data_IF_405878055316
#
_entry.id   IF_405878055316
#
_cell.length_a   1.000
_cell.length_b   1.000
_cell.length_c   1.000
_cell.angle_alpha   90.00
_cell.angle_beta   90.00
_cell.angle_gamma   90.00
#
_symmetry.space_group_name_H-M   'P 1'
#
loop_
_entity.id
_entity.type
_entity.pdbx_description
1 polymer ?
#
# COMPACT_ATOMS: atom_id res chain seq x y z
N UNK A 1 32.18 -3.63 -24.10
CA UNK A 1 31.40 -4.23 -23.53
C UNK A 1 30.26 -2.84 -23.41
N UNK A 2 29.07 -3.04 -24.49
CA UNK A 2 28.32 -1.65 -24.60
C UNK A 2 28.09 -1.18 -23.20
N UNK A 3 28.18 0.06 -22.76
CA UNK A 3 27.96 0.54 -21.32
C UNK A 3 26.33 0.60 -21.02
N UNK A 4 25.67 0.50 -22.48
CA UNK A 4 24.06 0.14 -21.96
C UNK A 4 23.96 -0.91 -21.18
N UNK A 5 24.62 -1.96 -21.67
CA UNK A 5 24.22 -3.58 -20.92
C UNK A 5 24.78 -3.34 -19.64
N UNK A 6 26.24 -2.83 -19.31
CA UNK A 6 26.60 -2.67 -18.01
C UNK A 6 25.81 -1.95 -17.24
N UNK A 7 25.26 -0.99 -17.71
CA UNK A 7 24.11 0.14 -16.90
C UNK A 7 22.76 -0.87 -16.51
N UNK A 8 22.61 -1.62 -16.76
CA UNK A 8 21.44 -2.69 -16.95
C UNK A 8 21.62 -3.78 -15.95
N UNK A 9 23.14 -4.26 -15.60
CA UNK A 9 23.56 -4.93 -14.94
C UNK A 9 23.45 -4.25 -13.60
N UNK A 10 23.99 -2.83 -13.35
CA UNK A 10 24.56 -2.48 -12.36
C UNK A 10 23.04 -2.36 -12.00
N UNK A 11 21.98 -1.96 -12.33
CA UNK A 11 20.60 -1.85 -11.96
C UNK A 11 19.98 -3.06 -11.34
N UNK A 12 20.70 -4.10 -12.05
CA UNK A 12 19.82 -5.32 -11.53
C UNK A 12 20.84 -5.69 -9.88
N UNK A 13 21.69 -5.63 -9.93
CA UNK A 13 22.81 -5.05 -8.96
C UNK A 13 22.67 -4.74 -7.69
N UNK A 14 22.66 -3.48 -8.09
CA UNK A 14 21.62 -2.43 -6.75
C UNK A 14 20.28 -2.79 -6.34
N UNK A 15 19.57 -3.72 -7.61
CA UNK A 15 18.10 -3.98 -6.74
C UNK A 15 18.81 -5.16 -5.78
N UNK A 16 19.35 -6.03 -6.04
CA UNK A 16 19.67 -7.32 -5.50
C UNK A 16 20.44 -7.03 -4.10
N UNK A 17 21.25 -5.67 -4.37
CA UNK A 17 21.42 -5.55 -2.95
C UNK A 17 20.51 -4.47 -1.96
N UNK A 18 20.17 -3.87 -2.51
CA UNK A 18 18.84 -3.19 -2.26
C UNK A 18 17.59 -4.80 -0.79
N UNK A 19 17.32 -5.60 -1.69
CA UNK A 19 16.81 -6.67 -1.24
C UNK A 19 17.78 -7.27 0.03
N UNK A 20 18.86 -7.81 -0.81
CA UNK A 20 19.61 -8.76 0.84
C UNK A 20 19.90 -7.55 2.28
N UNK A 21 19.80 -5.94 1.86
CA UNK A 21 20.18 -5.72 2.70
C UNK A 21 18.68 -5.24 3.38
N UNK A 22 17.40 -5.19 2.91
CA UNK A 22 16.39 -4.87 3.89
C UNK A 22 16.20 -6.06 4.47
N UNK A 23 16.23 -7.31 3.61
CA UNK A 23 16.05 -8.56 4.45
C UNK A 23 17.07 -8.97 5.57
N UNK A 24 18.07 -7.72 5.80
CA UNK A 24 19.23 -8.02 6.83
C UNK A 24 18.54 -6.75 7.79
N UNK A 25 17.59 -6.34 7.44
CA UNK A 25 16.60 -5.70 8.71
C UNK A 25 16.95 -4.16 8.62
N UNK A 26 18.63 -3.50 7.32
CA UNK A 26 19.05 -2.36 7.23
C UNK A 26 17.63 -1.41 6.87
N UNK A 27 17.07 -0.29 7.01
CA UNK A 27 16.75 0.75 6.64
C UNK A 27 16.62 1.40 5.16
N UNK A 28 15.57 1.43 4.65
CA UNK A 28 15.46 2.13 3.23
C UNK A 28 16.07 3.42 3.05
N UNK A 29 16.17 4.25 3.54
CA UNK A 29 16.58 5.72 3.94
C UNK A 29 18.22 5.55 3.70
N UNK A 30 18.39 4.53 3.98
CA UNK A 30 20.38 4.25 4.18
C UNK A 30 20.64 3.71 2.62
N UNK A 31 19.48 2.41 2.46
CA UNK A 31 19.87 1.57 1.31
C UNK A 31 19.77 2.31 0.35
N UNK A 32 19.05 2.99 -0.23
CA UNK A 32 18.57 4.08 -1.20
C UNK A 32 19.76 4.52 -1.33
N UNK A 33 20.28 5.58 -1.21
CA UNK A 33 21.44 5.86 -1.47
C UNK A 33 22.31 5.52 -1.79
N UNK A 34 22.73 4.51 -1.14
CA UNK A 34 24.25 3.65 -1.59
C UNK A 34 23.59 2.71 -2.98
N UNK A 35 22.40 2.48 -2.79
CA UNK A 35 22.11 1.54 -4.37
C UNK A 35 22.27 2.65 -5.38
N UNK A 36 22.18 4.33 -5.23
CA UNK A 36 22.66 4.71 -6.26
C UNK A 36 23.44 5.15 -6.34
N UNK A 37 24.85 4.92 -5.44
CA UNK A 37 26.09 4.74 -5.81
C UNK A 37 26.66 3.42 -6.41
N UNK A 38 26.03 2.34 -6.25
CA UNK A 38 26.15 1.24 -6.98
C UNK A 38 25.91 0.94 -8.43
N UNK A 39 24.45 2.15 -8.70
CA UNK A 39 24.35 2.11 -10.47
C UNK A 39 24.86 3.23 -10.89
N UNK A 40 25.72 4.30 -10.01
CA UNK A 40 26.59 5.75 -10.72
C UNK A 40 27.67 4.41 -11.04
N UNK A 41 28.34 4.05 -10.32
CA UNK A 41 29.74 3.10 -10.80
C UNK A 41 29.25 2.03 -11.82
N UNK A 42 28.59 1.98 -11.91
CA UNK A 42 28.10 0.91 -13.40
C UNK A 42 27.53 1.63 -14.34
N UNK A 43 26.64 2.75 -14.18
CA UNK A 43 26.57 3.57 -15.73
C UNK A 43 27.31 4.70 -15.63
N UNK A 44 28.49 4.87 -15.43
CA UNK A 44 29.71 6.00 -15.21
C UNK A 44 29.12 7.27 -14.95
N UNK A 45 28.14 7.46 -14.55
CA UNK A 45 27.68 8.56 -13.41
C UNK A 45 28.21 9.26 -12.23
N UNK A 46 28.45 10.76 -12.57
CA UNK A 46 29.26 11.25 -10.98
C UNK A 46 28.04 10.74 -9.91
N UNK A 47 28.46 10.57 -8.78
CA UNK A 47 27.70 10.28 -7.76
C UNK A 47 27.57 11.39 -7.22
N UNK A 48 28.16 12.54 -6.86
CA UNK A 48 27.57 13.17 -6.26
C UNK A 48 26.27 14.53 -7.06
N UNK A 49 26.75 14.44 -8.56
CA UNK A 49 25.87 15.16 -9.52
C UNK A 49 24.11 14.18 -9.17
N UNK A 50 24.24 12.40 -9.46
CA UNK A 50 23.71 11.98 -9.53
C UNK A 50 22.64 12.16 -7.89
N UNK A 51 23.41 12.29 -6.65
CA UNK A 51 22.66 12.22 -5.68
C UNK A 51 22.17 13.74 -5.16
N UNK A 52 22.64 14.37 -5.36
CA UNK A 52 22.12 16.05 -5.80
C UNK A 52 21.24 16.79 -6.91
N UNK A 53 21.25 15.49 -7.73
CA UNK A 53 20.49 16.33 -8.72
C UNK A 53 19.44 15.15 -9.10
N UNK A 54 19.41 13.94 -9.86
CA UNK A 54 17.96 12.89 -10.09
C UNK A 54 17.61 12.54 -8.64
N UNK A 55 18.28 12.24 -7.56
CA UNK A 55 17.67 11.11 -6.55
C UNK A 55 16.96 12.32 -5.41
N UNK A 56 18.05 13.65 -5.35
CA UNK A 56 17.06 14.44 -4.96
C UNK A 56 16.30 15.24 -5.10
N UNK A 57 15.85 15.09 -6.78
CA UNK A 57 14.84 15.87 -7.54
C UNK A 57 13.57 14.89 -6.96
N UNK A 58 14.03 13.51 -7.24
CA UNK A 58 13.00 12.41 -7.12
C UNK A 58 12.24 12.89 -5.73
N UNK A 59 13.19 12.54 -4.88
CA UNK A 59 12.72 12.63 -3.17
C UNK A 59 11.71 14.07 -2.93
N UNK A 60 12.19 15.33 -3.34
CA UNK A 60 11.82 16.48 -2.82
C UNK A 60 10.64 16.77 -4.27
N UNK A 61 10.40 16.54 -5.22
CA UNK A 61 9.18 16.30 -5.83
C UNK A 61 8.16 15.72 -5.10
N UNK A 62 8.31 14.25 -5.16
CA UNK A 62 7.51 13.88 -3.98
C UNK A 62 6.61 13.60 -3.02
N UNK A 63 7.79 14.37 -2.08
CA UNK A 63 7.75 15.10 -0.27
C UNK A 63 6.79 16.38 -1.33
N UNK A 64 7.30 17.17 -2.11
CA UNK A 64 6.41 18.31 -2.05
C UNK A 64 5.06 17.97 -2.38
N UNK A 65 4.74 17.37 -3.37
CA UNK A 65 3.54 16.93 -3.79
C UNK A 65 2.50 15.84 -2.96
N UNK A 66 3.16 14.93 -2.02
CA UNK A 66 1.95 14.07 -1.46
C UNK A 66 2.39 14.21 0.01
N UNK A 67 3.02 15.13 0.77
CA UNK A 67 3.63 15.44 2.32
C UNK A 67 2.59 15.30 3.03
N UNK A 68 1.27 16.54 2.54
CA UNK A 68 0.51 16.81 2.81
C UNK A 68 -0.72 15.90 3.40
N UNK A 69 -0.69 15.02 2.02
CA UNK A 69 -1.96 13.72 2.03
C UNK A 69 -1.46 12.67 3.09
N UNK A 70 -0.42 12.58 3.04
CA UNK A 70 0.45 11.21 4.55
C UNK A 70 -0.21 12.29 5.74
N UNK A 71 0.54 13.93 6.23
CA UNK A 71 0.10 13.91 7.05
C UNK A 71 -1.24 13.91 7.44
N UNK A 72 -2.41 14.39 6.70
CA UNK A 72 -3.56 14.43 6.59
C UNK A 72 -4.04 12.90 7.33
N UNK A 73 -3.33 11.87 6.40
CA UNK A 73 -3.65 10.61 6.56
C UNK A 73 -3.54 10.45 7.76
N UNK A 74 -1.89 10.36 8.22
CA UNK A 74 -1.41 9.74 9.36
C UNK A 74 -2.41 10.48 10.39
N UNK A 75 -2.56 11.81 10.91
CA UNK A 75 -3.29 12.46 11.53
C UNK A 75 -4.72 11.77 11.82
N UNK A 76 -5.15 11.71 10.76
CA UNK A 76 -6.54 11.15 10.87
C UNK A 76 -6.54 9.59 11.16
N UNK A 77 -5.67 8.82 10.77
CA UNK A 77 -5.53 7.35 11.59
C UNK A 77 -5.18 7.49 13.02
N UNK A 78 -4.45 8.28 13.43
CA UNK A 78 -4.18 9.03 15.13
C UNK A 78 -5.46 9.27 15.80
N UNK A 79 -6.62 10.10 14.95
CA UNK A 79 -7.58 10.47 16.01
C UNK A 79 -8.50 9.39 16.29
N UNK A 80 -8.55 8.48 15.14
CA UNK A 80 -9.79 7.04 14.89
C UNK A 80 -8.70 6.30 15.62
N UNK A 81 -7.44 5.91 16.01
CA UNK A 81 -7.14 5.23 16.80
C UNK A 81 -7.18 5.72 18.59
N UNK A 82 -6.54 7.04 18.87
CA UNK A 82 -6.95 7.10 20.50
C UNK A 82 -8.17 7.59 20.68
N UNK A 83 -9.49 7.81 19.94
CA UNK A 83 -10.67 7.70 20.00
C UNK A 83 -11.03 6.55 20.19
N UNK A 84 -10.72 5.28 19.86
CA UNK A 84 -11.04 3.98 19.64
C UNK A 84 -11.96 3.48 18.75
N UNK A 85 -12.28 4.50 17.91
CA UNK A 85 -13.57 4.84 16.98
C UNK A 85 -13.01 3.59 15.82
N UNK A 86 -11.54 3.33 15.25
CA UNK A 86 -11.69 2.37 14.91
C UNK A 86 -11.40 0.42 15.23
N UNK A 87 -11.61 0.64 16.79
CA UNK A 87 -11.43 -0.67 17.67
C UNK A 87 -12.67 -1.07 17.53
N UNK A 88 -13.89 0.05 17.47
CA UNK A 88 -15.09 0.31 17.96
C UNK A 88 -15.90 -0.32 16.43
N UNK A 89 -15.45 0.05 15.42
CA UNK A 89 -15.92 -0.55 13.98
C UNK A 89 -15.12 -1.90 13.30
N UNK A 90 -14.21 -2.23 13.70
CA UNK A 90 -13.68 -3.29 13.95
C UNK A 90 -14.37 -4.42 14.77
N UNK A 91 -14.83 -4.25 16.65
CA UNK A 91 -15.77 -5.23 17.22
C UNK A 91 -16.95 -5.25 16.25
N UNK A 92 -17.99 -3.81 15.82
CA UNK A 92 -19.14 -3.91 15.28
C UNK A 92 -19.52 -4.93 14.51
N UNK A 93 -18.14 -4.91 13.13
CA UNK A 93 -18.20 -6.08 11.98
C UNK A 93 -17.79 -7.32 12.89
N UNK A 94 -17.27 -7.77 13.65
CA UNK A 94 -16.71 -9.15 14.27
C UNK A 94 -18.49 -10.05 14.49
N UNK A 95 -18.78 -8.85 15.59
CA UNK A 95 -20.43 -8.99 15.80
C UNK A 95 -21.44 -9.70 14.72
N UNK A 96 -21.31 -9.15 14.05
CA UNK A 96 -22.18 -9.42 12.77
C UNK A 96 -21.68 -10.56 12.01
N UNK A 97 -20.36 -10.70 11.73
CA UNK A 97 -20.19 -11.88 10.92
C UNK A 97 -19.55 -13.18 11.41
N UNK A 98 -19.70 -13.28 13.26
CA UNK A 98 -19.73 -14.57 13.99
C UNK A 98 -18.19 -14.82 13.73
N UNK A 99 -18.26 -16.14 15.26
CA UNK A 99 -16.77 -15.59 15.67
C UNK A 99 -16.30 -17.41 15.74
N UNK A 100 -17.28 -18.50 15.15
CA UNK A 100 -17.43 -19.78 15.20
C UNK A 100 -16.69 -20.58 14.52
N UNK A 101 -16.46 -20.27 13.09
CA UNK A 101 -16.46 -20.95 11.59
C UNK A 101 -15.16 -19.80 11.89
N UNK A 102 -13.88 -21.45 11.28
CA UNK A 102 -12.04 -20.32 10.76
C UNK A 102 -12.35 -19.23 9.94
N UNK A 103 -13.06 -20.17 8.36
CA UNK A 103 -13.20 -19.06 7.46
C UNK A 103 -13.50 -17.87 7.67
N UNK A 104 -15.17 -17.81 8.49
CA UNK A 104 -15.36 -16.56 8.95
C UNK A 104 -14.81 -15.82 9.38
N UNK A 105 -13.98 -16.20 10.39
CA UNK A 105 -13.08 -15.17 11.46
C UNK A 105 -12.23 -14.80 10.32
N UNK A 106 -11.43 -15.38 9.32
CA UNK A 106 -10.57 -14.88 8.41
C UNK A 106 -10.83 -13.55 7.68
N UNK A 107 -12.55 -14.18 7.06
CA UNK A 107 -13.15 -13.07 6.37
C UNK A 107 -13.68 -11.85 6.83
N UNK A 108 -13.64 -12.01 8.40
CA UNK A 108 -13.93 -11.02 9.47
C UNK A 108 -12.74 -10.08 9.50
N UNK A 109 -11.69 -10.77 9.63
CA UNK A 109 -10.47 -9.79 9.55
C UNK A 109 -9.86 -8.95 8.50
N UNK A 110 -9.93 -9.80 7.45
CA UNK A 110 -10.23 -8.87 5.93
C UNK A 110 -10.94 -8.24 6.04
N UNK A 111 -12.22 -8.23 6.25
CA UNK A 111 -13.46 -7.28 6.45
C UNK A 111 -13.19 -5.90 6.98
N UNK A 112 -12.56 -6.19 8.32
CA UNK A 112 -12.28 -5.01 9.51
C UNK A 112 -11.37 -3.99 8.62
N UNK A 113 -10.20 -5.10 8.18
CA UNK A 113 -9.24 -4.26 7.51
C UNK A 113 -9.20 -3.21 6.24
N UNK A 114 -10.17 -3.79 5.86
CA UNK A 114 -10.84 -3.42 4.50
C UNK A 114 -11.37 -2.00 4.61
N UNK A 115 -12.32 -2.23 5.90
CA UNK A 115 -13.28 -1.08 5.84
C UNK A 115 -12.44 0.15 6.55
N UNK A 116 -11.58 -0.12 7.19
CA UNK A 116 -10.37 0.95 8.21
C UNK A 116 -9.96 1.47 6.62
N UNK A 117 -9.07 0.59 6.09
CA UNK A 117 -8.39 1.43 5.13
C UNK A 117 -9.24 1.99 3.65
N UNK A 118 -10.34 1.27 3.39
CA UNK A 118 -11.28 2.02 2.58
C UNK A 118 -11.81 3.48 2.62
N UNK A 119 -11.88 3.80 4.66
CA UNK A 119 -12.20 4.83 5.01
C UNK A 119 -11.36 5.82 5.28
N UNK A 120 -10.18 5.68 4.98
CA UNK A 120 -8.80 6.31 4.77
C UNK A 120 -7.96 6.18 5.54
N UNK A 121 -7.63 5.20 7.09
CA UNK A 121 -7.62 4.94 7.48
C UNK A 121 -5.46 4.17 7.18
N UNK A 122 -4.58 4.44 7.49
CA UNK A 122 -3.36 3.63 6.59
C UNK A 122 -3.24 2.29 7.20
N UNK A 123 -2.35 1.57 6.18
CA UNK A 123 -2.03 0.32 6.49
C UNK A 123 -1.73 0.48 7.64
N UNK A 124 -0.38 1.43 8.13
CA UNK A 124 0.81 0.95 9.34
C UNK A 124 -0.39 1.63 10.66
N UNK A 125 -1.35 2.37 10.74
CA UNK A 125 -2.28 2.79 11.67
C UNK A 125 -3.12 1.29 11.65
N UNK A 126 -3.61 0.66 10.65
CA UNK A 126 -4.83 -0.26 10.81
C UNK A 126 -4.31 -1.73 11.61
N UNK A 127 -3.17 -2.08 11.38
CA UNK A 127 -2.02 -3.28 11.90
C UNK A 127 -2.67 -3.38 13.48
N UNK A 128 -2.12 -2.23 13.65
CA UNK A 128 -2.10 -2.13 15.38
C UNK A 128 -3.78 -1.95 15.86
N UNK A 129 -4.71 -1.33 14.92
CA UNK A 129 -6.31 -1.94 15.35
C UNK A 129 -6.54 -2.86 15.38
N UNK A 130 -6.20 -4.01 14.08
CA UNK A 130 -6.79 -5.15 14.37
C UNK A 130 -6.10 -6.44 14.99
N UNK A 131 -4.51 -6.28 15.12
CA UNK A 131 -3.98 -7.03 16.05
C UNK A 131 -4.64 -7.42 17.17
N UNK A 132 -4.99 -6.21 17.96
CA UNK A 132 -5.45 -6.71 19.74
C UNK A 132 -6.98 -7.60 19.53
N UNK A 133 -7.32 -7.28 18.32
CA UNK A 133 -8.59 -8.41 18.13
C UNK A 133 -8.56 -9.31 17.03
N UNK A 134 -7.64 -9.89 16.41
CA UNK A 134 -7.63 -11.01 15.70
C UNK A 134 -6.81 -11.90 16.85
N UNK A 135 -6.10 -11.21 17.54
CA UNK A 135 -5.32 -12.43 18.38
C UNK A 135 -6.20 -13.56 19.07
N UNK A 136 -6.86 -12.73 20.00
CA UNK A 136 -8.14 -13.48 20.77
C UNK A 136 -8.82 -14.26 20.09
N UNK A 137 -9.15 -13.90 18.60
CA UNK A 137 -9.97 -14.96 17.91
C UNK A 137 -9.38 -15.62 17.60
N UNK A 138 -8.05 -16.01 17.01
CA UNK A 138 -7.32 -16.89 16.84
C UNK A 138 -6.89 -17.85 17.95
N UNK A 139 -6.09 -17.42 18.64
CA UNK A 139 -6.17 -18.03 20.08
C UNK A 139 -7.41 -18.99 20.34
N UNK A 140 -8.84 -18.53 20.43
CA UNK A 140 -9.64 -19.08 21.17
C UNK A 140 -9.87 -20.02 19.82
N UNK A 141 -10.12 -20.09 18.83
CA UNK A 141 -10.37 -21.07 17.62
C UNK A 141 -8.36 -21.75 17.12
N UNK A 142 -7.88 -22.01 17.87
CA UNK A 142 -6.58 -22.81 18.28
C UNK A 142 -6.26 -22.33 16.70
N UNK A 143 -5.81 -21.61 15.94
CA UNK A 143 -5.27 -21.57 14.75
C UNK A 143 -4.13 -20.37 14.36
N UNK A 144 -2.89 -21.40 14.20
CA UNK A 144 -1.74 -20.71 13.64
C UNK A 144 -1.43 -19.57 13.34
N UNK A 145 -0.81 -18.72 14.11
CA UNK A 145 -0.98 -16.86 14.19
C UNK A 145 -0.35 -16.40 12.76
N UNK A 146 0.48 -17.44 12.32
CA UNK A 146 1.34 -16.52 10.57
C UNK A 146 0.15 -16.77 9.97
N UNK A 147 -1.01 -17.16 10.16
CA UNK A 147 -2.04 -16.82 9.17
C UNK A 147 -2.43 -15.70 9.19
N UNK A 148 -2.64 -14.89 10.00
CA UNK A 148 -3.27 -13.82 10.61
C UNK A 148 -2.75 -12.91 9.01
N UNK A 149 -1.84 -13.06 8.61
CA UNK A 149 -1.18 -12.48 7.47
C UNK A 149 -1.94 -12.44 6.34
N UNK A 150 -2.88 -13.45 5.90
CA UNK A 150 -3.25 -13.68 4.94
C UNK A 150 -4.89 -12.77 4.58
N UNK A 151 -5.72 -12.73 5.42
CA UNK A 151 -6.91 -11.77 5.90
C UNK A 151 -6.23 -10.55 5.89
N UNK A 152 -5.74 -10.11 6.47
CA UNK A 152 -4.84 -8.86 7.01
C UNK A 152 -4.85 -7.96 5.59
N UNK A 153 -3.96 -8.70 4.55
CA UNK A 153 -2.83 -7.85 3.44
C UNK A 153 -3.97 -8.28 2.28
N UNK A 154 -5.04 -9.44 2.70
CA UNK A 154 -6.03 -8.88 1.52
C UNK A 154 -7.07 -7.97 1.66
N UNK A 155 -7.39 -7.29 2.93
CA UNK A 155 -8.11 -6.81 3.00
C UNK A 155 -7.65 -5.01 2.91
N UNK A 156 -6.53 -5.04 3.19
CA UNK A 156 -5.89 -3.74 3.83
C UNK A 156 -5.20 -3.18 2.70
N UNK A 157 -4.56 -4.17 1.98
CA UNK A 157 -3.24 -3.23 0.45
C UNK A 157 -4.38 -3.90 -0.92
N UNK A 158 -4.88 -5.25 -0.65
CA UNK A 158 -4.90 -5.57 -2.10
C UNK A 158 -6.62 -5.63 -2.93
N UNK A 159 -7.16 -5.48 -1.79
CA UNK A 159 -8.59 -4.68 -2.03
C UNK A 159 -8.63 -3.03 -2.38
N UNK A 160 -7.67 -2.39 -1.24
CA UNK A 160 -8.51 -1.11 -0.86
C UNK A 160 -7.53 -0.05 -1.41
N UNK A 161 -6.33 -0.17 -1.41
CA UNK A 161 -5.32 0.36 -2.39
C UNK A 161 -5.33 0.46 -3.51
N UNK A 162 -5.49 -0.51 -3.98
CA UNK A 162 -5.14 -0.35 -5.87
C UNK A 162 -6.38 -0.71 -6.83
N UNK A 163 -7.58 -1.79 -5.76
CA UNK A 163 -8.33 -2.01 -7.08
C UNK A 163 -9.77 -1.39 -6.81
N UNK A 164 -10.17 -1.08 -5.22
CA UNK A 164 -11.74 -0.97 -5.61
C UNK A 164 -11.83 0.82 -5.47
N UNK A 165 -12.27 1.47 -6.49
CA UNK A 165 -12.28 2.80 -7.15
C UNK A 165 -13.23 3.44 -5.55
N UNK A 166 -12.28 5.09 -5.68
CA UNK A 166 -12.68 5.83 -5.04
C UNK A 166 -12.20 5.88 -3.19
N UNK A 167 -11.09 4.74 -3.27
CA UNK A 167 -10.45 4.96 -2.00
C UNK A 167 -9.63 6.15 -1.91
N UNK A 168 -9.57 6.70 -0.79
CA UNK A 168 -8.20 7.79 -0.31
C UNK A 168 -7.20 7.50 -0.38
N UNK A 169 -6.37 6.06 -0.94
CA UNK A 169 -5.48 5.27 -0.47
C UNK A 169 -4.32 5.55 -1.35
N UNK A 170 -3.15 6.17 -1.22
CA UNK A 170 -2.19 6.91 -1.89
C UNK A 170 -2.15 6.33 -3.10
N UNK A 171 -2.05 4.78 -3.47
CA UNK A 171 -2.26 4.58 -4.72
C UNK A 171 -2.70 4.63 -5.96
N UNK A 172 -4.25 5.27 -5.11
CA UNK A 172 -5.26 5.33 -5.85
C UNK A 172 -5.52 6.95 -6.18
N UNK A 173 -4.89 7.45 -5.53
CA UNK A 173 -4.77 9.46 -5.65
C UNK A 173 -3.93 9.80 -6.23
N UNK A 174 -2.81 8.97 -6.39
CA UNK A 174 -1.06 9.20 -7.35
C UNK A 174 -1.76 9.69 -8.82
N UNK A 175 -2.45 8.79 -9.61
CA UNK A 175 -2.75 9.02 -10.60
C UNK A 175 -3.58 9.98 -11.03
N UNK A 176 -4.53 10.79 -10.23
CA UNK A 176 -5.33 11.98 -10.14
C UNK A 176 -4.33 13.34 -10.71
N UNK A 177 -3.42 13.41 -10.11
CA UNK A 177 -2.82 14.63 -10.53
C UNK A 177 -1.68 14.64 -11.08
N UNK A 178 -1.70 13.32 -12.53
CA UNK A 178 -1.23 13.35 -13.12
C UNK A 178 -2.01 13.47 -14.73
N UNK A 179 -3.12 12.75 -14.45
CA UNK A 179 -3.97 12.58 -15.37
C UNK A 179 -5.23 13.64 -15.47
N UNK A 180 -5.98 14.47 -14.40
CA UNK A 180 -6.93 15.01 -14.15
C UNK A 180 -8.07 14.08 -13.82
N UNK A 181 -8.14 12.83 -13.84
CA UNK A 181 -8.51 11.45 -13.35
C UNK A 181 -9.57 11.56 -11.74
N UNK A 182 -10.16 11.23 -11.67
CA UNK A 182 -10.81 10.75 -10.20
C UNK A 182 -10.13 9.88 -9.65
N UNK A 183 -10.38 9.55 -8.26
CA UNK A 183 -9.92 8.46 -7.47
C UNK A 183 -10.83 7.29 -7.97
N UNK A 184 -12.51 7.51 -8.38
CA UNK A 184 -13.26 6.69 -8.81
C UNK A 184 -12.80 6.11 -10.32
N UNK A 185 -11.95 6.56 -11.52
CA UNK A 185 -11.55 6.13 -12.64
C UNK A 185 -11.60 5.02 -12.89
N UNK A 186 -11.85 4.49 -13.90
CA UNK A 186 -12.53 2.99 -14.69
C UNK A 186 -13.14 2.30 -13.64
N UNK A 187 -14.18 2.49 -12.86
CA UNK A 187 -14.88 1.67 -11.99
C UNK A 187 -15.10 0.17 -12.10
N UNK A 188 -15.15 -0.08 -13.40
CA UNK A 188 -15.45 -1.55 -13.78
C UNK A 188 -14.46 -2.20 -13.72
N UNK A 189 -13.48 -1.99 -14.65
CA UNK A 189 -11.42 -2.40 -13.88
C UNK A 189 -11.61 -2.94 -12.35
N UNK A 190 -11.54 -2.01 -11.95
CA UNK A 190 -11.29 -1.63 -10.16
C UNK A 190 -12.43 -2.91 -10.00
N UNK A 191 -13.93 -2.77 -10.13
CA UNK A 191 -14.28 -3.78 -9.00
C UNK A 191 -14.25 -5.73 -9.50
N UNK A 192 -13.68 -5.64 -11.34
CA UNK A 192 -13.25 -6.85 -11.96
C UNK A 192 -11.85 -7.32 -11.01
N UNK A 193 -11.16 -6.70 -10.88
CA UNK A 193 -10.27 -6.93 -10.20
C UNK A 193 -10.66 -7.63 -8.69
N UNK A 194 -11.07 -6.77 -8.09
CA UNK A 194 -11.74 -6.79 -6.32
C UNK A 194 -12.29 -8.27 -6.18
N UNK A 195 -12.90 -8.42 -7.32
CA UNK A 195 -14.19 -9.29 -7.05
C UNK A 195 -12.85 -10.92 -7.60
N UNK A 196 -12.15 -10.95 -8.55
CA UNK A 196 -10.89 -12.19 -8.44
C UNK A 196 -10.06 -12.18 -7.49
N UNK A 197 -9.85 -11.24 -6.87
CA UNK A 197 -8.56 -11.02 -5.27
C UNK A 197 -9.73 -12.02 -4.36
N UNK A 198 -11.29 -11.19 -4.40
CA UNK A 198 -12.28 -11.81 -3.57
C UNK A 198 -12.28 -13.40 -3.57
N UNK A 199 -12.12 -13.88 -4.89
CA UNK A 199 -12.49 -15.21 -5.44
C UNK A 199 -11.31 -16.13 -4.33
N UNK A 200 -9.86 -15.69 -5.29
CA UNK A 200 -8.39 -16.07 -5.06
C UNK A 200 -8.58 -16.26 -3.71
N UNK A 201 -8.66 -15.20 -3.03
CA UNK A 201 -8.41 -15.14 -1.60
C UNK A 201 -9.33 -15.91 -0.59
N UNK A 202 -10.68 -16.13 -1.11
CA UNK A 202 -11.47 -16.54 -0.37
C UNK A 202 -11.22 -18.88 -0.58
N UNK A 203 -10.42 -19.04 -1.43
CA UNK A 203 -9.87 -20.41 -2.05
C UNK A 203 -8.60 -20.15 -0.94
N UNK A 204 -7.81 -19.41 -1.30
CA UNK A 204 -6.75 -19.77 -0.40
C UNK A 204 -7.07 -19.73 0.84
N UNK A 205 -7.74 -19.12 1.35
CA UNK A 205 -7.94 -19.14 2.80
C UNK A 205 -8.85 -20.33 3.25
N UNK A 206 -9.36 -21.12 2.64
CA UNK A 206 -9.66 -22.62 2.77
C UNK A 206 -8.37 -23.65 2.50
N UNK A 207 -7.77 -23.45 1.62
CA UNK A 207 -6.28 -24.21 1.61
C UNK A 207 -5.63 -24.06 2.61
N UNK A 208 -5.24 -23.25 2.90
CA UNK A 208 -4.32 -22.67 4.47
C UNK A 208 -5.00 -23.45 5.52
N UNK A 209 -6.10 -23.06 5.95
CA UNK A 209 -6.85 -24.07 6.85
C UNK A 209 -6.52 -25.25 6.96
N UNK A 210 -7.39 -26.18 5.99
CA UNK A 210 -6.96 -27.29 5.55
C UNK A 210 -5.79 -27.67 5.86
N UNK A 211 -4.58 -26.98 5.02
CA UNK A 211 -2.96 -27.41 5.26
C UNK A 211 -2.73 -27.61 7.01
N UNK A 212 -3.05 -26.03 7.33
CA UNK A 212 -2.82 -25.68 8.78
C UNK A 212 -3.58 -27.25 9.83
N UNK A 213 -4.73 -27.89 9.62
CA UNK A 213 -5.35 -28.65 10.04
C UNK A 213 -4.28 -29.90 10.07
N UNK A 214 -4.21 -30.52 8.69
CA UNK A 214 -3.20 -31.79 8.08
C UNK A 214 -1.90 -31.71 9.01
N UNK A 215 -1.42 -30.55 9.27
CA UNK A 215 -0.21 -30.40 9.94
C UNK A 215 -0.28 -29.96 11.58
N UNK A 216 -1.30 -30.47 11.78
CA UNK A 216 -1.49 -30.31 13.42
C UNK A 216 -1.00 -29.02 13.76
N UNK A 217 -0.96 -28.09 12.95
CA UNK A 217 -0.38 -26.44 13.53
C UNK A 217 -1.60 -25.76 14.36
N UNK A 218 -0.94 -25.42 15.16
CA UNK A 218 -1.87 -24.68 16.71
C UNK A 218 -1.39 -22.96 16.93
N UNK A 219 -2.02 -22.63 17.74
CA UNK A 219 -1.69 -20.98 18.04
C UNK A 219 -0.72 -21.19 18.68
N UNK A 220 0.34 -20.43 18.51
CA UNK A 220 1.42 -19.91 19.42
C UNK A 220 1.55 -18.77 19.85
N UNK A 221 1.86 -18.31 21.16
CA UNK A 221 1.68 -16.59 21.42
C UNK A 221 3.03 -16.72 20.71
N UNK A 222 3.42 -14.66 20.21
CA UNK A 222 4.38 -14.62 19.62
C UNK A 222 5.46 -14.01 21.45
N UNK A 223 6.48 -14.08 20.37
CA UNK A 223 7.94 -13.32 21.47
C UNK A 223 7.28 -12.37 22.55
N UNK A 224 7.81 -12.33 23.39
CA UNK A 224 7.55 -11.20 24.33
C UNK A 224 8.15 -10.13 24.10
N UNK A 225 7.81 -8.99 24.31
CA UNK A 225 8.60 -7.66 23.50
C UNK A 225 8.17 -7.12 22.30
N UNK A 226 7.59 -7.73 21.69
CA UNK A 226 7.15 -7.42 20.31
C UNK A 226 5.73 -6.44 20.30
N UNK A 227 6.20 -5.29 19.71
CA UNK A 227 5.66 -4.03 19.76
C UNK A 227 4.23 -4.54 18.87
N UNK A 228 2.69 -3.57 19.91
CA UNK A 228 1.59 -3.88 19.13
C UNK A 228 0.91 -5.50 20.39
N UNK A 229 1.27 -5.67 21.07
CA UNK A 229 1.40 -6.33 22.75
C UNK A 229 1.16 -4.98 23.72
N UNK A 230 0.92 -3.79 23.27
CA UNK A 230 0.92 -2.52 24.30
C UNK A 230 -1.15 -3.03 24.69
N UNK A 231 -0.70 -2.52 25.67
CA UNK A 231 -2.31 -2.77 26.67
C UNK A 231 -3.11 -1.71 25.57
N UNK A 232 -4.27 -2.55 25.73
CA UNK A 232 -5.50 -1.97 24.69
C UNK A 232 -6.05 -0.02 25.58
N UNK A 233 -5.91 0.04 24.69
CA UNK A 233 -6.06 1.99 24.79
C UNK A 233 -7.30 1.58 26.06
N UNK A 234 -6.81 2.25 27.44
CA UNK A 234 -7.69 2.28 28.09
C UNK A 234 -8.93 2.93 28.32
N UNK A 235 -10.53 3.18 28.04
CA UNK A 235 -11.44 3.32 28.27
C UNK A 235 -12.60 2.92 27.70
N UNK A 236 -13.79 3.66 27.53
CA UNK A 236 -15.05 3.24 26.94
C UNK A 236 -14.86 3.58 25.01
N UNK A 237 -15.39 2.27 24.68
CA UNK A 237 -15.80 2.47 23.33
C UNK A 237 -16.56 3.19 22.64
N UNK A 238 -16.46 4.38 21.88
CA UNK A 238 -18.04 4.95 21.52
C UNK A 238 -18.44 4.02 20.34
N UNK A 239 -19.74 4.16 20.23
CA UNK A 239 -20.96 3.53 19.81
C UNK A 239 -20.10 3.49 18.20
N UNK A 240 -20.55 2.07 17.88
CA UNK A 240 -20.28 2.06 16.26
C UNK A 240 -20.35 2.83 15.23
N UNK A 241 -21.96 3.17 15.31
CA UNK A 241 -22.17 4.20 14.23
C UNK A 241 -21.63 5.80 14.30
N UNK A 242 -21.63 6.14 15.39
CA UNK A 242 -20.66 7.34 15.63
C UNK A 242 -19.15 6.65 15.10
N UNK A 243 -18.91 5.99 15.04
CA UNK A 243 -17.30 5.63 14.57
C UNK A 243 -17.14 5.71 13.30
N UNK A 244 -18.32 5.27 12.54
CA UNK A 244 -18.42 5.22 11.16
C UNK A 244 -18.84 6.78 10.85
N UNK A 245 -18.82 7.58 11.43
CA UNK A 245 -19.14 9.09 10.58
C UNK A 245 -18.64 9.81 10.21
N UNK A 246 -17.24 9.69 10.77
CA UNK A 246 -15.85 10.24 10.18
C UNK A 246 -14.68 10.02 9.16
N UNK A 247 -15.41 8.06 8.96
CA UNK A 247 -14.97 7.81 7.22
C UNK A 247 -15.64 8.06 6.37
N UNK A 248 -16.93 7.78 6.57
CA UNK A 248 -18.01 8.05 5.62
C UNK A 248 -17.74 9.90 5.68
N UNK A 249 -17.43 10.54 6.18
CA UNK A 249 -17.03 11.87 5.52
C UNK A 249 -16.00 12.07 4.54
N UNK A 250 -14.95 11.83 4.72
CA UNK A 250 -13.79 11.97 4.43
C UNK A 250 -14.11 10.99 2.86
N UNK A 251 -15.20 10.02 2.44
CA UNK A 251 -15.47 9.29 1.49
C UNK A 251 -16.53 10.39 0.94
N UNK A 252 -17.61 11.06 1.71
CA UNK A 252 -18.10 11.93 0.66
C UNK A 252 -17.70 13.15 0.52
N UNK A 253 -17.01 13.81 0.84
CA UNK A 253 -16.29 14.92 0.34
C UNK A 253 -15.27 14.68 -0.50
N UNK A 254 -13.78 13.44 -0.79
CA UNK A 254 -13.49 12.55 -1.23
C UNK A 254 -14.41 12.83 -3.03
N UNK A 255 -15.55 12.41 -3.29
CA UNK A 255 -16.17 11.93 -4.26
C UNK A 255 -17.89 12.71 -4.22
N UNK A 256 -17.65 13.42 -4.01
CA UNK A 256 -19.14 14.41 -3.81
C UNK A 256 -18.62 16.06 -4.46
N UNK A 257 -18.67 16.41 -5.40
CA UNK A 257 -18.52 17.59 -6.06
C UNK A 257 -19.57 18.76 -5.17
N UNK A 258 -18.35 19.34 -4.29
CA UNK A 258 -18.68 20.56 -3.64
C UNK A 258 -19.17 21.87 -4.31
N UNK A 259 -19.96 22.49 -4.13
CA UNK A 259 -19.68 23.83 -4.49
C UNK A 259 -18.56 24.98 -3.75
N UNK A 260 -17.78 25.25 -4.15
CA UNK A 260 -16.59 26.31 -4.14
C UNK A 260 -15.29 24.81 -3.59
N UNK A 261 -15.57 24.16 -3.13
CA UNK A 261 -14.53 23.20 -2.80
C UNK A 261 -13.93 22.00 -3.76
N UNK A 262 -12.86 22.14 -4.58
CA UNK A 262 -11.88 21.17 -4.93
C UNK A 262 -12.19 20.06 -4.79
N UNK A 263 -12.10 19.04 -5.30
CA UNK A 263 -11.97 17.54 -4.78
C UNK A 263 -10.79 17.54 -4.69
N UNK A 264 -10.72 17.68 -3.57
CA UNK A 264 -8.71 17.63 -2.42
C UNK A 264 -9.01 16.26 -1.47
N UNK A 265 -7.60 15.41 -1.30
CA UNK A 265 -8.12 14.50 -0.21
C UNK A 265 -7.21 14.92 0.70
N UNK A 266 -6.35 16.29 1.05
CA UNK A 266 -6.11 16.81 2.21
C UNK A 266 -7.25 17.10 3.04
N UNK A 267 -8.55 17.84 2.07
CA UNK A 267 -9.46 18.41 2.53
C UNK A 267 -10.26 17.55 3.30
N UNK A 268 -10.63 16.27 2.40
CA UNK A 268 -11.60 15.04 2.64
C UNK A 268 -11.38 15.09 4.41
N UNK A 269 -9.80 14.43 4.29
CA UNK A 269 -9.25 13.82 5.57
C UNK A 269 -9.33 14.47 6.48
N UNK A 270 -8.86 16.06 6.24
CA UNK A 270 -9.08 16.65 7.69
C UNK A 270 -10.24 17.37 7.72
N UNK A 271 -11.47 17.26 6.99
CA UNK A 271 -12.89 17.06 7.67
C UNK A 271 -13.05 15.74 8.64
N UNK A 272 -12.43 14.84 8.03
CA UNK A 272 -12.27 13.36 9.26
C UNK A 272 -12.15 13.39 9.78
N UNK A 273 -11.01 14.52 10.38
CA UNK A 273 -10.21 14.68 11.46
C UNK A 273 -11.12 15.68 12.30
N UNK A 274 -11.49 16.58 11.42
CA UNK A 274 -12.62 17.60 12.59
C UNK A 274 -14.17 16.89 13.54
N UNK A 275 -14.54 16.00 11.99
CA UNK A 275 -15.58 14.66 12.35
C UNK A 275 -15.06 13.83 14.07
N UNK A 276 -14.05 13.59 13.96
CA UNK A 276 -12.81 13.35 15.34
C UNK A 276 -13.23 13.57 16.47
N UNK A 277 -12.90 15.09 16.24
CA UNK A 277 -12.95 16.23 17.31
C UNK A 277 -14.04 16.36 17.78
N UNK A 278 -14.84 16.44 17.06
CA UNK A 278 -16.17 16.93 17.36
C UNK A 278 -16.79 15.89 18.10
N UNK A 279 -16.66 14.74 17.45
CA UNK A 279 -17.44 13.39 17.92
C UNK A 279 -17.01 12.85 19.32
N UNK A 280 -15.74 12.81 19.18
CA UNK A 280 -15.06 12.01 20.45
C UNK A 280 -13.87 12.93 20.97
N UNK A 281 -14.66 13.89 21.55
CA UNK A 281 -13.61 14.88 22.37
C UNK A 281 -13.85 14.71 23.35
N UNK A 282 -14.21 13.97 24.30
CA UNK A 282 -14.21 13.38 25.38
C UNK A 282 -13.20 12.21 25.77
N UNK A 283 -12.70 11.46 24.70
CA UNK A 283 -12.21 10.32 24.62
C UNK A 283 -10.64 10.81 24.36
N UNK A 284 -10.59 12.00 23.76
CA UNK A 284 -9.14 12.48 23.87
C UNK A 284 -9.13 12.72 25.36
N UNK A 285 -7.49 12.24 25.62
CA UNK A 285 -7.01 12.85 26.89
C UNK A 285 -5.96 14.18 26.60
N UNK A 286 -5.65 14.56 25.10
CA UNK A 286 -4.95 15.70 25.01
C UNK A 286 -5.07 15.46 23.40
N UNK A 287 -5.49 16.02 22.65
CA UNK A 287 -6.11 16.52 21.09
C UNK A 287 -4.89 17.28 20.77
N UNK A 288 -3.61 18.04 21.11
CA UNK A 288 -2.75 18.63 20.74
C UNK A 288 -1.50 17.34 20.69
N UNK A 289 -1.79 16.56 21.53
CA UNK A 289 -0.76 15.59 21.70
C UNK A 289 -1.06 14.09 20.47
N UNK A 290 -2.41 14.04 20.58
CA UNK A 290 -2.72 13.21 19.76
C UNK A 290 -2.66 13.74 18.05
N UNK A 291 -3.01 15.18 17.64
CA UNK A 291 -2.62 15.50 16.63
C UNK A 291 -0.85 15.61 16.44
N UNK A 292 -0.05 15.70 17.81
CA UNK A 292 1.66 15.78 17.04
C UNK A 292 1.93 14.40 16.96
N UNK A 293 1.33 13.67 17.81
CA UNK A 293 1.89 12.21 17.79
C UNK A 293 1.54 12.09 16.17
N UNK A 294 0.16 12.06 15.30
CA UNK A 294 0.16 11.74 13.95
C UNK A 294 0.79 12.11 12.80
N UNK A 295 1.14 13.58 13.83
CA UNK A 295 2.34 14.09 12.74
C UNK A 295 3.44 13.85 12.35
N UNK A 296 3.69 13.13 13.92
CA UNK A 296 5.13 12.37 13.74
C UNK A 296 5.13 11.06 13.24
N UNK A 297 4.25 10.45 12.97
CA UNK A 297 4.03 9.28 12.70
C UNK A 297 4.22 9.74 10.94
N UNK A 298 3.87 10.67 10.39
CA UNK A 298 4.02 10.80 9.18
C UNK A 298 5.49 11.08 8.95
N UNK A 299 6.39 10.81 9.33
CA UNK A 299 8.03 11.23 9.07
C UNK A 299 8.76 10.04 8.21
N UNK A 300 8.18 8.81 9.28
CA UNK A 300 9.31 7.55 8.32
C UNK A 300 8.33 6.81 7.55
N UNK A 301 6.78 7.10 6.96
CA UNK A 301 6.66 6.38 6.10
C UNK A 301 6.46 7.83 4.76
N UNK A 302 6.34 9.12 4.79
CA UNK A 302 7.06 9.87 3.66
C UNK A 302 8.55 9.52 3.12
N UNK A 303 9.44 9.64 4.44
CA UNK A 303 10.72 9.46 4.07
C UNK A 303 11.32 8.36 3.48
N UNK A 304 10.67 7.07 3.58
CA UNK A 304 11.01 5.94 3.03
C UNK A 304 10.15 5.87 1.86
N UNK A 305 9.16 6.66 1.52
CA UNK A 305 8.87 6.71 0.18
C UNK A 305 9.66 7.54 -1.08
N UNK A 306 9.89 8.71 -0.37
CA UNK A 306 10.44 9.91 -0.87
C UNK A 306 12.27 9.12 -1.47
N UNK A 307 12.68 8.09 -0.51
CA UNK A 307 14.16 7.80 -0.83
C UNK A 307 13.98 6.48 -1.28
N UNK A 308 12.96 5.85 -2.12
CA UNK A 308 12.48 5.10 -2.66
C UNK A 308 12.51 5.79 -4.49
N UNK A 309 11.54 6.88 -4.16
CA UNK A 309 11.01 7.82 -5.47
C UNK A 309 12.60 7.92 -5.79
N UNK A 310 13.40 8.45 -4.99
CA UNK A 310 14.62 9.32 -5.33
C UNK A 310 15.60 8.17 -6.17
N UNK A 311 16.04 7.21 -5.33
CA UNK A 311 16.79 6.12 -6.77
C UNK A 311 15.75 5.37 -7.98
N UNK A 312 14.55 5.58 -7.54
CA UNK A 312 14.07 5.17 -8.89
C UNK A 312 14.20 5.87 -10.11
N UNK A 313 14.50 7.54 -9.72
CA UNK A 313 14.76 8.46 -10.17
C UNK A 313 16.36 8.83 -10.97
N UNK A 314 17.61 8.34 -10.11
CA UNK A 314 18.70 8.28 -10.25
C UNK A 314 18.49 7.01 -10.90
N UNK A 315 18.01 5.87 -10.92
CA UNK A 315 17.53 4.70 -11.98
C UNK A 315 17.33 5.34 -13.11
N UNK A 316 15.98 5.91 -13.49
CA UNK A 316 15.57 6.94 -14.79
C UNK A 316 16.41 7.62 -15.45
N UNK A 317 17.57 8.02 -14.46
CA UNK A 317 18.79 8.99 -15.71
C UNK A 317 19.48 8.25 -16.52
N UNK A 318 19.88 6.60 -16.24
CA UNK A 318 20.62 5.67 -16.46
C UNK A 318 20.43 5.38 -18.03
N UNK A 319 21.33 5.13 -18.64
CA UNK A 319 21.72 4.53 -20.18
C UNK A 319 20.63 3.63 -20.45
N UNK A 320 21.20 2.27 -19.14
CA UNK A 320 20.08 1.07 -19.06
C UNK A 320 18.50 1.14 -18.75
N UNK A 321 18.45 2.21 -18.25
CA UNK A 321 16.98 2.56 -18.19
C UNK A 321 16.22 2.86 -19.59
N UNK A 322 17.37 3.92 -19.94
CA UNK A 322 16.46 4.68 -21.50
C UNK A 322 16.35 3.41 -22.54
N UNK A 323 17.73 2.40 -22.34
CA UNK A 323 17.15 1.08 -23.50
C UNK A 323 16.32 0.40 -23.03
N UNK A 324 15.86 -0.20 -21.61
CA UNK A 324 14.77 -1.25 -21.33
C UNK A 324 13.53 -0.12 -21.78
N UNK A 325 12.79 1.34 -21.14
CA UNK A 325 11.90 1.74 -21.77
C UNK A 325 11.75 1.83 -23.26
N UNK A 326 12.66 2.24 -23.69
CA UNK A 326 12.61 1.75 -25.28
C UNK A 326 12.21 0.92 -26.26
N UNK A 327 12.96 -0.29 -25.13
CA UNK A 327 12.80 -1.75 -25.87
C UNK A 327 11.02 -1.93 -25.41
N UNK A 328 10.83 -1.39 -24.56
CA UNK A 328 9.44 -2.31 -23.73
C UNK A 328 7.79 -1.20 -24.74
N UNK A 329 8.64 0.16 -25.21
CA UNK A 329 7.83 0.44 -25.63
C UNK A 329 7.70 0.24 -27.37
N UNK A 330 8.60 -1.06 -27.86
CA UNK A 330 8.97 -1.45 -29.09
C UNK A 330 8.43 -2.44 -29.33
N UNK A 331 7.73 -3.12 -28.45
CA UNK A 331 7.41 -4.69 -28.16
C UNK A 331 6.33 -4.70 -28.66
N UNK A 332 5.94 -5.87 -29.38
CA UNK A 332 4.75 -5.62 -30.16
C UNK A 332 3.55 -6.35 -29.94
N UNK A 333 3.11 -5.41 -28.56
CA UNK A 333 1.97 -5.29 -27.79
C UNK A 333 1.14 -4.32 -27.72
N UNK A 334 0.09 -4.68 -26.99
CA UNK A 334 -0.70 -3.19 -26.62
C UNK A 334 -0.15 -2.21 -26.01
N UNK A 335 0.03 -0.90 -25.93
CA UNK A 335 0.80 -0.38 -25.24
C UNK A 335 0.36 -0.02 -23.34
N UNK A 336 -0.37 -0.63 -23.44
CA UNK A 336 -1.30 -0.56 -22.27
C UNK A 336 -0.21 -1.96 -21.49
N UNK A 337 -0.24 -2.93 -21.49
CA UNK A 337 0.43 -4.19 -21.57
C UNK A 337 1.69 -3.61 -20.78
N UNK A 338 2.72 -3.47 -22.06
CA UNK A 338 3.91 -2.38 -21.74
C UNK A 338 3.93 -1.62 -20.59
N UNK A 339 2.88 -0.62 -20.34
CA UNK A 339 2.69 0.36 -18.95
C UNK A 339 2.83 -0.45 -18.20
N UNK A 340 1.82 -1.59 -17.84
CA UNK A 340 1.54 -2.19 -17.03
C UNK A 340 2.74 -3.35 -16.47
N UNK A 341 3.27 -3.82 -17.30
CA UNK A 341 4.74 -4.59 -16.50
C UNK A 341 6.05 -3.70 -16.50
N UNK A 342 6.35 -2.08 -17.09
CA UNK A 342 6.99 -1.17 -16.47
C UNK A 342 6.74 -0.80 -14.81
N UNK A 343 5.28 -0.54 -14.70
CA UNK A 343 4.84 -0.10 -13.73
C UNK A 343 4.81 -1.44 -12.75
N UNK A 344 4.49 -2.52 -12.99
CA UNK A 344 4.72 -3.37 -11.83
C UNK A 344 6.40 -3.85 -11.35
N UNK A 345 7.43 -3.57 -12.89
CA UNK A 345 9.01 -3.75 -12.15
C UNK A 345 9.39 -2.74 -11.61
N UNK A 346 9.21 -1.70 -11.79
CA UNK A 346 9.38 -0.58 -11.07
C UNK A 346 8.50 -0.60 -9.73
N UNK A 347 7.77 -0.74 -9.40
CA UNK A 347 7.20 -1.41 -8.13
C UNK A 347 8.02 -2.33 -7.05
N UNK A 348 8.31 -3.53 -7.75
CA UNK A 348 9.14 -4.81 -7.40
C UNK A 348 10.41 -3.90 -7.21
N UNK A 349 11.37 -3.16 -8.09
CA UNK A 349 12.56 -2.34 -8.00
C UNK A 349 12.23 -1.38 -6.77
N UNK A 350 11.65 -0.43 -6.53
CA UNK A 350 11.39 -0.31 -5.23
C UNK A 350 10.59 -0.41 -3.78
N UNK A 351 10.45 -2.20 -4.01
CA UNK A 351 9.80 -2.60 -2.75
C UNK A 351 8.62 -1.71 -2.07
N UNK A 352 8.05 -0.93 -2.89
CA UNK A 352 6.91 0.06 -2.75
C UNK A 352 5.99 0.03 -4.24
N UNK A 353 4.57 0.04 -4.05
CA UNK A 353 3.49 0.19 -4.64
C UNK A 353 3.77 1.90 -5.25
N UNK A 354 3.85 2.90 -4.37
CA UNK A 354 3.45 3.86 -4.64
C UNK A 354 4.82 4.74 -4.88
N UNK A 355 5.90 3.90 -4.57
CA UNK A 355 7.02 4.59 -4.99
C UNK A 355 7.55 4.28 -6.68
N UNK A 356 7.22 3.02 -7.16
CA UNK A 356 7.17 2.46 -8.04
C UNK A 356 6.29 3.33 -9.20
N UNK A 357 4.65 3.94 -8.55
CA UNK A 357 3.90 3.89 -9.12
C UNK A 357 4.17 5.82 -9.58
N UNK A 358 5.08 6.23 -8.55
CA UNK A 358 5.67 7.79 -8.61
C UNK A 358 6.79 7.70 -9.41
N UNK A 359 7.70 6.89 -9.85
CA UNK A 359 8.27 7.24 -10.79
C UNK A 359 7.93 6.57 -12.29
N UNK A 360 6.91 5.65 -12.54
CA UNK A 360 6.08 5.88 -13.73
C UNK A 360 5.35 6.65 -14.40
N UNK A 361 4.07 7.06 -13.26
CA UNK A 361 3.75 8.45 -13.56
C UNK A 361 4.52 9.90 -13.80
N UNK A 362 5.39 9.95 -13.03
CA UNK A 362 6.60 11.03 -13.96
C UNK A 362 7.28 10.81 -14.92
N UNK A 363 8.09 9.50 -15.36
CA UNK A 363 8.93 9.57 -16.26
C UNK A 363 8.14 8.35 -17.57
N UNK A 364 7.33 7.87 -17.64
CA UNK A 364 6.21 7.18 -18.72
C UNK A 364 5.16 7.64 -19.18
N UNK A 365 4.35 7.83 -18.16
CA UNK A 365 2.99 8.12 -18.23
C UNK A 365 2.85 9.38 -19.18
N UNK A 366 3.53 10.38 -19.20
CA UNK A 366 3.19 11.44 -20.36
C UNK A 366 3.36 11.09 -21.66
N UNK A 367 4.55 9.70 -22.00
CA UNK A 367 4.33 9.20 -23.61
C UNK A 367 2.98 8.54 -23.89
N UNK A 368 2.82 7.48 -23.20
CA UNK A 368 1.88 6.70 -23.10
C UNK A 368 0.42 7.81 -23.29
N UNK A 369 0.09 9.00 -22.61
CA UNK A 369 -0.98 9.62 -23.27
C UNK A 369 -0.62 10.44 -24.32
N UNK A 370 0.37 10.48 -24.59
CA UNK A 370 0.64 11.54 -26.21
C UNK A 370 0.21 10.43 -27.27
N UNK A 371 0.87 8.90 -27.05
CA UNK A 371 -0.06 7.90 -27.79
C UNK A 371 -1.56 7.36 -27.88
N UNK A 372 -2.06 8.47 -27.01
CA UNK A 372 -3.57 8.56 -27.11
C UNK A 372 -4.55 7.59 -26.08
N UNK A 373 -3.83 6.74 -25.26
CA UNK A 373 -4.47 6.35 -24.35
C UNK A 373 -5.16 6.72 -23.37
N UNK A 374 -6.34 5.84 -23.13
CA UNK A 374 -7.36 6.49 -22.63
C UNK A 374 -6.88 7.24 -21.05
N UNK A 375 -6.76 8.09 -20.31
CA UNK A 375 -6.61 8.85 -19.22
C UNK A 375 -6.82 7.93 -17.70
N UNK A 376 -8.34 7.23 -17.87
CA UNK A 376 -9.07 6.31 -16.93
C UNK A 376 -8.14 4.81 -16.84
N UNK A 377 -7.68 4.38 -18.11
CA UNK A 377 -7.17 3.12 -18.41
C UNK A 377 -6.02 3.50 -17.85
N UNK A 378 -5.48 3.97 -18.40
CA UNK A 378 -4.00 4.53 -17.62
C UNK A 378 -4.14 4.39 -16.30
N UNK A 379 -4.88 5.61 -15.53
CA UNK A 379 -4.74 5.53 -13.87
C UNK A 379 -5.36 4.25 -13.41
N UNK A 380 -6.17 3.56 -14.08
CA UNK A 380 -6.50 1.87 -13.02
C UNK A 380 -5.45 1.02 -12.87
N UNK A 381 -5.27 0.66 -14.57
CA UNK A 381 -4.01 0.02 -14.79
C UNK A 381 -2.62 0.20 -14.29
N UNK A 382 -1.81 1.54 -14.10
CA UNK A 382 -1.33 1.62 -13.49
C UNK A 382 -0.80 1.68 -11.81
N UNK A 383 -2.29 1.62 -11.40
CA UNK A 383 -2.69 1.65 -9.93
C UNK A 383 -2.80 0.21 -9.34
N UNK A 384 -3.32 -0.57 -10.21
CA UNK A 384 -3.54 -2.20 -10.08
C UNK A 384 -2.38 -2.81 -10.10
N UNK A 385 -1.58 -2.51 -11.30
CA UNK A 385 0.20 -2.53 -11.75
C UNK A 385 0.90 -2.55 -10.68
N UNK A 386 0.96 -1.85 -9.80
CA UNK A 386 1.52 -0.87 -8.52
C UNK A 386 1.48 -1.96 -7.67
N UNK A 387 0.63 -2.90 -7.29
CA UNK A 387 0.85 -3.74 -6.45
C UNK A 387 0.62 -5.23 -7.05
N UNK A 388 1.38 -5.29 -8.25
CA UNK A 388 1.85 -6.81 -8.44
C UNK A 388 2.66 -7.32 -8.00
N UNK A 389 3.82 -6.51 -7.93
CA UNK A 389 4.90 -6.81 -7.29
C UNK A 389 5.88 -6.06 -6.47
N UNK A 390 5.17 -5.21 -5.76
CA UNK A 390 5.51 -4.40 -4.20
C UNK A 390 5.27 -4.58 -3.17
N UNK A 391 5.29 -5.86 -3.01
CA UNK A 391 5.16 -6.46 -1.57
C UNK A 391 6.19 -7.45 -1.66
N UNK A 392 7.27 -7.01 -2.19
CA UNK A 392 8.72 -8.08 -2.19
C UNK A 392 9.22 -8.54 -0.83
N UNK A 393 10.08 -9.13 -0.47
CA UNK A 393 10.79 -9.19 1.28
C UNK A 393 10.84 -7.94 1.49
N UNK A 394 11.46 -7.20 0.53
CA UNK A 394 12.23 -6.10 1.38
C UNK A 394 11.49 -5.15 0.99
N UNK A 395 10.23 -4.66 0.70
CA UNK A 395 9.35 -4.46 1.02
C UNK A 395 9.42 -3.71 2.37
N UNK A 396 9.51 -2.29 2.83
CA UNK A 396 8.85 -1.55 3.99
C UNK A 396 7.83 -1.69 4.79
N UNK A 397 6.58 -2.24 4.06
CA UNK A 397 5.60 -2.13 5.22
C UNK A 397 5.47 -3.68 4.78
N UNK A 398 6.11 -4.78 4.58
CA UNK A 398 5.51 -6.15 4.99
C UNK A 398 6.87 -6.16 5.89
N UNK A 399 8.31 -5.67 6.06
CA UNK A 399 8.94 -5.92 7.08
C UNK A 399 8.21 -5.07 8.61
N UNK A 400 7.56 -4.02 8.11
CA UNK A 400 7.18 -3.43 9.36
C UNK A 400 5.37 -4.15 9.85
N UNK A 401 4.73 -4.70 9.16
CA UNK A 401 3.71 -5.38 9.46
C UNK A 401 4.04 -6.86 9.95
N UNK A 402 5.13 -7.82 9.26
CA UNK A 402 5.79 -8.83 9.86
C UNK A 402 6.30 -8.34 11.75
N UNK A 403 7.36 -7.62 11.66
CA UNK A 403 7.70 -6.95 12.99
C UNK A 403 6.94 -6.96 14.69
N UNK A 404 5.49 -6.35 13.45
CA UNK A 404 4.41 -5.27 14.23
C UNK A 404 3.69 -6.56 14.86
N UNK A 405 3.29 -7.49 14.26
CA UNK A 405 2.71 -8.55 14.49
C UNK A 405 3.20 -9.89 15.10
N UNK A 406 4.86 -9.62 15.35
CA UNK A 406 6.19 -10.72 16.18
C UNK A 406 5.93 -12.08 15.05
N UNK A 407 5.81 -11.79 13.88
CA UNK A 407 6.11 -13.07 12.52
C UNK A 407 7.53 -12.53 11.85
N UNK A 408 7.89 -13.54 11.22
CA UNK A 408 8.98 -13.46 10.10
C UNK A 408 8.89 -13.69 9.05
N UNK A 409 9.62 -13.79 8.05
CA UNK A 409 9.44 -13.73 6.59
C UNK A 409 9.27 -15.22 6.77
N UNK A 410 10.05 -16.03 7.03
CA UNK A 410 10.30 -17.34 6.58
C UNK A 410 8.75 -18.14 7.00
N UNK A 411 8.08 -17.48 8.19
CA UNK A 411 6.75 -18.19 8.84
C UNK A 411 5.51 -17.65 7.79
N UNK A 412 5.27 -16.41 7.88
CA UNK A 412 4.38 -15.88 7.30
C UNK A 412 3.83 -14.84 5.88
N UNK A 413 5.60 -14.50 5.37
CA UNK A 413 5.76 -13.99 4.11
C UNK A 413 4.89 -14.53 2.78
N UNK A 414 5.20 -16.27 2.76
CA UNK A 414 3.95 -17.01 1.99
C UNK A 414 3.11 -16.28 1.75
N UNK A 415 2.10 -15.86 3.21
CA UNK A 415 0.87 -15.34 3.01
C UNK A 415 0.03 -14.10 2.20
N UNK A 416 1.52 -13.08 2.56
CA UNK A 416 1.61 -11.96 1.76
C UNK A 416 1.87 -12.56 0.20
N UNK A 417 2.63 -13.28 0.12
CA UNK A 417 3.04 -13.34 -1.48
C UNK A 417 1.98 -13.76 -2.27
N UNK A 418 1.22 -14.81 -1.70
CA UNK A 418 0.17 -15.95 -2.39
C UNK A 418 -0.98 -15.04 -2.56
N UNK A 419 -1.66 -14.04 -1.37
CA UNK A 419 -2.68 -13.37 -0.99
C UNK A 419 -2.88 -11.71 -1.36
N UNK A 420 -1.95 -11.59 -1.80
CA UNK A 420 -1.33 -10.00 -2.30
C UNK A 420 -0.66 -10.08 -3.85
N UNK A 421 1.00 -10.46 -3.88
CA UNK A 421 1.33 -10.70 -4.80
C UNK A 421 1.25 -11.63 -6.40
N UNK A 422 0.33 -12.82 -5.90
CA UNK A 422 -0.48 -13.61 -7.15
C UNK A 422 -1.53 -13.52 -7.07
N UNK A 423 -2.23 -12.80 -5.99
CA UNK A 423 -3.39 -12.90 -5.97
C UNK A 423 -3.77 -11.06 -6.83
N UNK A 424 -3.26 -10.35 -7.12
CA UNK A 424 -2.95 -8.56 -7.22
C UNK A 424 -2.81 -9.02 -9.09
N UNK A 425 -1.72 -9.99 -9.33
CA UNK A 425 -1.15 -9.87 -10.49
C UNK A 425 -2.12 -10.88 -11.51
N UNK A 426 -3.06 -12.10 -10.97
CA UNK A 426 -3.67 -12.72 -11.67
C UNK A 426 -5.05 -11.48 -11.99
N UNK A 427 -5.34 -10.96 -11.01
CA UNK A 427 -6.25 -9.81 -11.48
C UNK A 427 -6.52 -8.87 -12.55
N UNK A 428 -4.87 -8.40 -12.34
CA UNK A 428 -4.10 -7.85 -13.29
C UNK A 428 -4.52 -8.26 -14.55
N UNK A 429 -4.18 -9.78 -15.06
CA UNK A 429 -4.09 -10.38 -16.33
C UNK A 429 -5.20 -10.50 -16.58
N UNK A 430 -6.17 -10.15 -16.21
CA UNK A 430 -7.79 -10.22 -16.40
C UNK A 430 -8.32 -8.79 -16.57
N UNK A 431 -7.68 -7.77 -15.63
CA UNK A 431 -8.39 -6.65 -16.27
C UNK A 431 -7.35 -6.19 -17.23
N UNK A 432 -6.59 -5.91 -17.85
CA UNK A 432 -5.77 -5.78 -19.05
C UNK A 432 -6.92 -6.18 -20.26
N UNK A 433 -7.06 -7.31 -20.73
CA UNK A 433 -7.93 -7.38 -21.90
C UNK A 433 -9.22 -6.54 -21.92
N UNK A 434 -9.55 -6.58 -20.46
CA UNK A 434 -11.13 -6.00 -20.18
C UNK A 434 -11.13 -4.69 -20.53
N UNK A 435 -10.33 -4.13 -19.95
CA UNK A 435 -9.52 -2.67 -20.16
C UNK A 435 -9.36 -2.11 -21.71
N UNK A 436 -8.64 -2.94 -22.11
CA UNK A 436 -8.68 -2.46 -23.67
C UNK A 436 -10.00 -2.66 -24.76
N UNK A 437 -10.86 -3.42 -24.41
CA UNK A 437 -11.65 -3.87 -24.87
C UNK A 437 -13.29 -2.57 -24.39
N UNK A 438 -13.13 -1.88 -23.63
CA UNK A 438 -13.73 -1.03 -22.92
C UNK A 438 -13.40 0.45 -23.08
N UNK A 439 -12.16 0.86 -22.60
CA UNK A 439 -11.79 2.24 -23.13
C UNK A 439 -10.34 2.27 -24.13
N UNK A 440 -9.81 1.25 -24.40
CA UNK A 440 -8.99 1.11 -25.54
C UNK A 440 -9.54 1.64 -26.76
#
# INVERSE_FOLDING_TARGET
MDWSVMSVIGIVISLAFIVILALRGWHIIIIAPLAVVLVCIFSELNIMETLYGPYMKGFVNYAGRFYLIFLAGSVFGKFMEDSQAARSIADGILRVIGKEDPLRMLLSVGIVAMCLTYGGVSLFVVIFAVIPIARPLFKELNLPWHIFMAPFIWGAASLTMTMLPGTPQIQNIMPTKYLGTSAAAAPLLGLTGAVIICILNVLYFRYILKKAKAKGEVYEDPPPGVLGAGAPASGPMPNVWLSLIPPVIVLVLLNTPLPYIKKDVVLALSGGVVACIILFWKQYINVVETLTKGAVNTVIPIVNTCADVGYGMAVSATAGFKVVSAWLLTLPMHPIISLSAATATMAAITGSASGGLGIILETMVPKYVALGLNPELIHRITAMSSSSFDAMPHNGAVITMLAVSGLFHYNAYKHIFFGHVVATTIALLFAIPIGIMIYG
#
